data_IF_638280761934
#
_entry.id   IF_638280761934
#
_cell.length_a   1.000
_cell.length_b   1.000
_cell.length_c   1.000
_cell.angle_alpha   90.00
_cell.angle_beta   90.00
_cell.angle_gamma   90.00
#
_symmetry.space_group_name_H-M   'P 1'
#
loop_
_entity.id
_entity.type
_entity.pdbx_description
1 polymer ?
#
# COMPACT_ATOMS: atom_id res chain seq x y z
N UNK A 1 -37.06 -32.49 11.30
CA UNK A 1 -36.06 -32.76 12.74
C UNK A 1 -34.67 -32.43 11.99
N UNK A 2 -34.13 -31.10 11.92
CA UNK A 2 -32.86 -30.89 11.01
C UNK A 2 -32.08 -29.99 12.07
N UNK A 3 -30.43 -30.71 11.86
CA UNK A 3 -29.70 -30.91 13.11
C UNK A 3 -28.83 -29.38 11.69
N UNK A 4 -28.85 -28.37 12.92
CA UNK A 4 -28.41 -27.11 12.17
C UNK A 4 -26.99 -27.17 12.46
N UNK A 5 -25.86 -27.57 11.60
CA UNK A 5 -24.10 -27.09 11.22
C UNK A 5 -24.47 -25.64 11.23
N UNK A 6 -23.49 -24.85 11.81
CA UNK A 6 -23.71 -23.36 11.99
C UNK A 6 -22.96 -22.58 12.60
N UNK A 7 -21.62 -22.98 13.53
CA UNK A 7 -21.22 -22.53 13.92
C UNK A 7 -19.25 -22.76 14.06
N UNK A 8 -18.62 -22.28 13.39
CA UNK A 8 -17.65 -22.19 13.30
C UNK A 8 -17.05 -21.15 11.62
N UNK A 9 -17.45 -20.09 11.67
CA UNK A 9 -16.90 -18.93 11.06
C UNK A 9 -16.20 -17.73 11.50
N UNK A 10 -16.31 -18.13 12.91
CA UNK A 10 -16.08 -16.72 13.73
C UNK A 10 -14.26 -16.72 14.28
N UNK A 11 -13.93 -17.10 14.15
CA UNK A 11 -12.55 -17.45 14.67
C UNK A 11 -11.05 -17.08 13.54
N UNK A 12 -11.41 -17.02 12.49
CA UNK A 12 -10.44 -16.96 10.97
C UNK A 12 -9.65 -15.73 10.56
N UNK A 13 -9.85 -14.40 11.38
CA UNK A 13 -9.70 -13.09 11.17
C UNK A 13 -9.11 -12.30 12.02
N UNK A 14 -7.71 -13.42 13.19
CA UNK A 14 -7.42 -12.45 14.18
C UNK A 14 -6.16 -12.40 14.17
N UNK A 15 -6.13 -14.01 13.24
CA UNK A 15 -4.29 -14.83 13.76
C UNK A 15 -3.03 -14.28 12.52
N UNK A 16 -3.63 -13.01 11.47
CA UNK A 16 -2.55 -12.68 10.68
C UNK A 16 -1.16 -11.82 11.57
N UNK A 17 -1.75 -10.99 12.37
CA UNK A 17 -0.87 -9.94 12.81
C UNK A 17 -0.33 -10.29 14.30
N UNK A 18 -0.86 -11.09 14.92
CA UNK A 18 -0.62 -11.41 16.47
C UNK A 18 -0.03 -12.27 16.66
N UNK A 19 -0.10 -13.62 15.59
CA UNK A 19 0.97 -14.78 15.37
C UNK A 19 2.50 -14.69 14.76
N UNK A 20 2.10 -13.48 13.75
CA UNK A 20 3.85 -13.32 13.63
C UNK A 20 4.68 -12.73 14.60
N UNK A 21 4.20 -11.99 15.78
CA UNK A 21 4.98 -11.19 16.77
C UNK A 21 4.80 -12.45 17.61
N UNK A 22 4.19 -13.67 18.29
CA UNK A 22 4.41 -14.26 19.09
C UNK A 22 4.89 -15.71 19.19
N UNK A 23 4.72 -16.47 17.82
CA UNK A 23 5.82 -17.65 17.73
C UNK A 23 6.63 -17.62 16.47
N UNK A 24 7.63 -17.83 16.16
CA UNK A 24 8.35 -18.07 14.78
C UNK A 24 9.75 -17.67 15.30
N UNK A 25 11.09 -18.43 15.06
CA UNK A 25 12.14 -18.82 15.53
C UNK A 25 13.18 -17.68 14.73
N UNK A 26 13.65 -16.31 14.78
CA UNK A 26 14.04 -15.10 14.33
C UNK A 26 14.13 -13.67 14.87
N UNK A 27 15.40 -13.57 14.18
CA UNK A 27 15.47 -12.17 14.70
C UNK A 27 15.20 -11.56 14.42
N UNK A 28 14.70 -10.05 15.40
CA UNK A 28 13.63 -9.04 15.26
C UNK A 28 13.74 -8.32 13.81
N UNK A 29 14.83 -8.18 13.44
CA UNK A 29 15.18 -7.53 11.72
C UNK A 29 15.14 -8.66 10.92
N UNK A 30 14.65 -9.63 10.84
CA UNK A 30 13.55 -10.75 9.93
C UNK A 30 12.64 -9.92 10.02
N UNK A 31 12.23 -10.48 11.43
CA UNK A 31 10.31 -10.06 11.13
C UNK A 31 9.62 -8.60 10.52
N UNK A 32 10.73 -7.61 10.82
CA UNK A 32 11.01 -6.08 10.35
C UNK A 32 11.00 -6.49 8.52
N UNK A 33 11.85 -6.86 8.61
CA UNK A 33 12.25 -7.04 7.05
C UNK A 33 11.00 -7.98 5.84
N UNK A 34 10.41 -8.43 6.50
CA UNK A 34 9.42 -9.57 5.96
C UNK A 34 7.64 -8.26 5.86
N UNK A 35 7.69 -7.76 7.02
CA UNK A 35 6.29 -6.31 7.03
C UNK A 35 6.59 -5.11 6.38
N UNK A 36 7.56 -4.70 6.37
CA UNK A 36 7.93 -3.73 5.49
C UNK A 36 8.52 -4.18 3.82
N UNK A 37 9.13 -5.21 4.03
CA UNK A 37 9.89 -5.36 2.59
C UNK A 37 8.76 -6.32 1.95
N UNK A 38 9.38 -7.45 2.16
CA UNK A 38 8.23 -8.97 2.16
C UNK A 38 8.93 -9.69 0.73
N UNK A 39 10.28 -9.08 0.30
CA UNK A 39 11.97 -9.83 -0.45
C UNK A 39 12.61 -10.46 0.08
N UNK A 40 13.11 -11.46 -0.38
CA UNK A 40 14.29 -12.22 0.33
C UNK A 40 16.04 -11.04 0.31
N UNK A 41 15.79 -10.26 -0.42
CA UNK A 41 17.29 -9.50 -0.68
C UNK A 41 17.55 -7.96 -0.08
N UNK A 42 18.42 -8.24 0.68
CA UNK A 42 19.03 -7.30 1.73
C UNK A 42 19.35 -5.85 1.11
N UNK A 43 19.22 -5.82 -0.74
CA UNK A 43 19.63 -4.43 -1.30
C UNK A 43 18.45 -3.71 -1.19
N UNK A 44 17.20 -4.23 -1.50
CA UNK A 44 15.94 -3.51 -1.68
C UNK A 44 15.24 -3.23 -0.71
N UNK A 45 15.68 -4.00 0.64
CA UNK A 45 15.47 -3.10 2.40
C UNK A 45 16.53 -2.04 2.15
N UNK A 46 17.70 -2.02 2.14
CA UNK A 46 18.55 -0.67 2.00
C UNK A 46 18.33 0.08 1.20
N UNK A 47 18.27 0.22 0.20
CA UNK A 47 17.62 0.96 -0.90
C UNK A 47 16.27 1.79 -0.33
N UNK A 48 15.03 0.66 0.04
CA UNK A 48 13.89 1.34 0.76
C UNK A 48 14.14 2.36 2.32
N UNK A 49 15.12 1.67 3.04
CA UNK A 49 15.32 2.72 4.57
C UNK A 49 16.23 4.06 3.84
N UNK A 50 16.85 3.90 2.51
CA UNK A 50 17.91 5.37 2.17
C UNK A 50 16.92 5.62 1.55
N UNK A 51 15.99 5.91 0.81
CA UNK A 51 15.22 6.51 0.07
C UNK A 51 14.35 6.88 0.86
N UNK A 52 13.35 6.02 1.69
CA UNK A 52 12.24 6.70 2.94
C UNK A 52 12.71 7.47 4.13
N UNK A 53 13.96 7.11 4.39
CA UNK A 53 14.31 7.45 6.05
C UNK A 53 15.20 9.18 5.59
N UNK A 54 15.57 9.08 4.64
CA UNK A 54 16.58 10.45 4.26
C UNK A 54 15.48 11.33 2.80
N UNK A 55 14.57 10.94 2.25
CA UNK A 55 13.96 11.81 1.07
C UNK A 55 12.54 11.44 1.79
N UNK A 56 12.48 10.90 2.73
CA UNK A 56 10.46 10.90 3.21
C UNK A 56 9.97 12.07 3.47
N UNK A 57 10.96 12.74 4.31
CA UNK A 57 10.63 14.01 5.66
C UNK A 57 10.95 15.07 5.01
N UNK A 58 11.99 15.60 3.52
CA UNK A 58 12.64 16.81 3.29
C UNK A 58 11.34 17.34 2.90
N UNK A 59 11.48 18.56 3.30
CA UNK A 59 10.26 20.04 2.83
C UNK A 59 10.72 20.68 1.40
N UNK A 60 9.81 21.11 1.03
CA UNK A 60 10.18 21.64 -0.20
C UNK A 60 9.97 21.42 -1.38
N UNK A 61 10.10 22.16 -2.63
CA UNK A 61 10.43 21.64 -4.06
C UNK A 61 11.35 20.66 -4.50
N UNK A 62 12.67 20.84 -3.45
CA UNK A 62 13.76 20.10 -3.76
C UNK A 62 13.50 18.78 -3.67
N UNK A 63 12.76 18.38 -1.87
CA UNK A 63 12.16 17.06 -1.38
C UNK A 63 11.06 16.44 -2.48
N UNK A 64 10.68 17.21 -3.09
CA UNK A 64 9.50 16.82 -3.75
C UNK A 64 10.01 16.28 -5.36
N UNK A 65 11.23 17.24 -5.97
CA UNK A 65 11.67 16.43 -6.85
C UNK A 65 12.14 15.05 -6.88
N UNK A 66 13.25 15.11 -5.24
CA UNK A 66 13.39 14.35 -5.47
C UNK A 66 12.94 12.64 -5.03
N UNK A 67 11.63 12.87 -4.20
CA UNK A 67 10.95 11.87 -4.59
C UNK A 67 10.18 11.57 -5.80
N UNK A 68 10.21 12.26 -6.68
CA UNK A 68 9.50 11.98 -8.33
C UNK A 68 10.50 11.27 -9.05
N UNK A 69 12.10 11.43 -8.50
CA UNK A 69 13.18 10.54 -9.29
C UNK A 69 13.62 9.31 -8.82
N UNK A 70 13.30 9.21 -7.31
CA UNK A 70 13.66 8.16 -6.53
C UNK A 70 12.91 7.03 -6.46
N UNK A 71 11.66 7.52 -5.66
CA UNK A 71 10.44 6.74 -5.52
C UNK A 71 10.00 5.68 -6.98
N UNK A 72 10.16 6.51 -7.91
CA UNK A 72 9.46 5.33 -9.03
C UNK A 72 10.21 3.92 -9.18
N UNK A 73 11.77 3.75 -8.74
CA UNK A 73 12.20 3.17 -8.46
C UNK A 73 12.27 1.61 -7.54
N UNK A 74 10.93 1.90 -6.62
CA UNK A 74 10.59 0.85 -5.59
C UNK A 74 9.42 0.45 -5.91
N UNK A 75 8.54 0.88 -7.24
CA UNK A 75 7.57 0.53 -7.27
C UNK A 75 7.41 -0.88 -8.22
N UNK A 76 6.73 -1.70 -7.91
CA UNK A 76 6.84 -2.57 -9.39
C UNK A 76 7.01 -2.10 -10.96
N UNK A 77 5.87 -1.30 -10.79
CA UNK A 77 5.86 -0.44 -12.56
C UNK A 77 5.61 0.96 -11.87
N UNK A 78 6.10 1.95 -12.84
CA UNK A 78 5.81 3.09 -12.75
C UNK A 78 5.73 3.76 -14.36
N UNK A 79 4.02 3.76 -14.39
CA UNK A 79 4.71 4.57 -16.07
C UNK A 79 5.13 6.06 -16.01
N UNK A 80 5.41 6.93 -15.43
CA UNK A 80 5.78 8.23 -15.40
C UNK A 80 6.29 8.69 -14.16
N UNK A 81 6.32 9.74 -14.14
CA UNK A 81 6.64 10.46 -12.95
C UNK A 81 6.09 11.26 -11.81
N UNK A 82 5.63 10.31 -10.96
CA UNK A 82 4.49 10.42 -9.66
C UNK A 82 5.16 11.78 -8.82
N UNK A 83 3.84 12.21 -8.69
CA UNK A 83 4.10 12.97 -6.98
C UNK A 83 3.67 12.77 -5.84
N UNK A 84 4.39 12.77 -5.36
CA UNK A 84 4.33 11.87 -4.06
C UNK A 84 4.84 12.98 -2.64
N UNK A 85 3.73 12.77 -1.87
CA UNK A 85 3.89 14.08 -0.85
C UNK A 85 4.64 13.09 0.52
N UNK A 86 4.65 14.01 1.52
CA UNK A 86 5.78 13.68 2.33
C UNK A 86 5.27 12.52 3.66
N UNK A 87 6.16 11.94 5.05
CA UNK A 87 5.90 10.94 5.34
C UNK A 87 4.77 9.70 4.44
N UNK A 88 4.89 9.57 2.96
CA UNK A 88 4.15 8.37 2.88
C UNK A 88 4.56 7.24 2.86
N UNK A 89 3.97 6.01 3.55
CA UNK A 89 4.38 5.04 4.44
C UNK A 89 4.13 3.72 2.62
N UNK A 90 5.08 3.38 2.05
CA UNK A 90 5.38 2.28 1.25
C UNK A 90 5.34 0.89 2.30
N UNK A 91 4.48 0.02 2.11
CA UNK A 91 4.85 -1.31 2.44
C UNK A 91 4.68 -2.22 1.18
N UNK A 92 5.24 -2.84 0.67
CA UNK A 92 5.81 -4.19 -0.33
C UNK A 92 5.80 -3.55 -1.28
N UNK A 93 6.42 -2.13 -1.82
CA UNK A 93 6.01 -1.50 -2.72
C UNK A 93 6.50 -2.24 -4.40
N UNK A 94 6.98 -3.52 -4.45
CA UNK A 94 7.19 -3.97 -5.53
C UNK A 94 6.07 -4.89 -6.04
N UNK A 95 4.84 -4.29 -5.64
CA UNK A 95 3.49 -4.77 -5.67
C UNK A 95 2.58 -4.21 -5.97
N UNK A 96 3.61 -2.59 -6.47
CA UNK A 96 2.38 -1.46 -6.27
C UNK A 96 2.67 -0.94 -7.73
N UNK A 97 1.82 -0.95 -8.45
CA UNK A 97 2.12 -0.60 -9.95
C UNK A 97 1.12 0.99 -10.18
N UNK A 98 2.01 1.94 -10.77
CA UNK A 98 1.23 3.30 -11.08
C UNK A 98 1.42 3.40 -12.66
N UNK A 99 0.28 3.95 -12.83
CA UNK A 99 0.09 4.83 -14.13
C UNK A 99 1.09 6.34 -14.17
N UNK A 100 0.51 6.97 -15.35
CA UNK A 100 0.68 8.37 -15.64
C UNK A 100 0.40 9.29 -14.53
N UNK A 101 0.84 10.22 -14.24
CA UNK A 101 0.34 11.25 -13.28
C UNK A 101 -0.58 11.23 -12.45
N UNK A 102 -0.09 10.22 -11.52
CA UNK A 102 -0.64 9.67 -10.04
C UNK A 102 0.06 10.93 -9.07
N UNK A 103 -0.82 11.30 -8.40
CA UNK A 103 -0.69 11.82 -6.89
C UNK A 103 -0.87 11.27 -5.55
N UNK A 104 0.18 11.36 -4.78
CA UNK A 104 -0.40 10.31 -3.36
C UNK A 104 -0.05 11.58 -2.55
N UNK A 105 -0.40 12.09 -2.21
CA UNK A 105 -0.59 12.89 -0.90
C UNK A 105 0.45 12.72 0.23
N UNK A 106 0.38 13.59 1.32
CA UNK A 106 1.05 13.37 2.27
C UNK A 106 0.53 12.46 3.44
N UNK A 107 1.29 11.93 3.90
CA UNK A 107 0.80 10.82 5.31
C UNK A 107 0.04 9.56 4.52
N UNK A 108 0.10 9.40 3.79
CA UNK A 108 -0.30 8.38 2.79
C UNK A 108 0.02 7.24 3.47
N UNK A 109 -0.62 6.03 3.17
CA UNK A 109 -0.16 4.58 3.41
C UNK A 109 -0.26 3.50 2.68
N UNK A 110 0.60 2.96 1.57
CA UNK A 110 0.27 2.16 0.85
C UNK A 110 0.80 0.81 0.99
N UNK A 111 0.02 -0.09 1.42
CA UNK A 111 0.30 -1.53 2.03
C UNK A 111 0.21 -2.73 1.04
N UNK A 112 1.04 -3.15 0.31
CA UNK A 112 0.91 -3.94 -0.22
C UNK A 112 0.77 -5.85 0.09
N UNK A 113 0.38 -5.97 1.14
CA UNK A 113 0.60 -7.18 1.67
C UNK A 113 -0.18 -8.52 1.21
N UNK A 114 0.67 -9.36 1.67
CA UNK A 114 -0.09 -10.96 0.59
C UNK A 114 0.97 -11.37 -0.36
N UNK A 115 0.48 -12.87 -0.79
CA UNK A 115 1.36 -13.17 -2.01
C UNK A 115 0.82 -13.62 -3.18
N UNK A 116 -0.58 -13.69 -3.06
CA UNK A 116 -1.53 -14.12 -4.17
C UNK A 116 -2.03 -12.46 -4.68
N UNK A 117 -2.18 -12.19 -6.15
CA UNK A 117 -2.70 -11.07 -7.03
C UNK A 117 -1.71 -10.35 -7.40
N UNK A 118 -2.01 -9.52 -8.14
CA UNK A 118 -1.33 -8.33 -8.75
C UNK A 118 -0.68 -7.35 -7.73
N UNK A 119 -1.25 -6.86 -6.79
CA UNK A 119 -1.18 -6.36 -6.04
C UNK A 119 -2.02 -4.71 -5.98
N UNK A 120 -1.56 -3.67 -5.11
CA UNK A 120 -1.99 -2.53 -5.71
C UNK A 120 -2.04 -1.87 -7.00
N UNK A 121 -2.66 -1.50 -7.81
CA UNK A 121 -2.63 -1.32 -9.17
C UNK A 121 -3.54 0.12 -8.89
N UNK A 122 -2.45 1.09 -9.73
CA UNK A 122 -3.38 2.84 -9.74
C UNK A 122 -3.16 3.05 -11.65
N UNK A 123 -4.27 3.50 -11.83
CA UNK A 123 -4.56 4.05 -13.10
C UNK A 123 -4.02 5.42 -13.17
N UNK A 124 -3.83 5.40 -14.42
CA UNK A 124 -3.20 6.79 -14.96
C UNK A 124 -4.54 8.35 -14.39
N UNK A 125 -4.16 9.15 -14.17
CA UNK A 125 -4.54 10.44 -13.42
C UNK A 125 -4.95 10.40 -12.30
N UNK A 126 -4.73 9.68 -11.44
CA UNK A 126 -5.71 9.40 -10.27
C UNK A 126 -4.76 10.33 -9.13
N UNK A 127 -5.22 10.39 -8.41
CA UNK A 127 -5.16 11.73 -7.58
C UNK A 127 -6.10 10.75 -5.71
N UNK A 128 -4.82 10.75 -4.69
CA UNK A 128 -5.06 10.17 -3.61
C UNK A 128 -4.40 11.53 -2.67
N UNK A 129 -5.58 11.73 -1.47
CA UNK A 129 -5.69 13.01 -0.91
C UNK A 129 -5.01 12.37 0.38
N UNK A 130 -4.83 13.04 1.44
CA UNK A 130 -3.66 13.31 2.32
C UNK A 130 -4.16 12.14 3.77
N UNK A 131 -3.36 11.83 4.49
CA UNK A 131 -3.47 10.69 5.09
C UNK A 131 -4.64 9.51 4.87
N UNK A 132 -4.43 9.36 3.91
CA UNK A 132 -5.33 8.06 3.23
C UNK A 132 -4.61 6.48 3.08
N UNK A 133 -5.09 5.64 3.89
CA UNK A 133 -4.49 4.34 4.02
C UNK A 133 -5.53 3.62 2.70
N UNK A 134 -4.74 2.79 1.85
CA UNK A 134 -4.90 1.29 0.95
C UNK A 134 -3.82 0.15 1.33
N UNK A 135 -4.87 -0.37 2.00
CA UNK A 135 -4.16 -1.79 2.77
C UNK A 135 -4.94 -2.70 2.22
N UNK A 136 -4.20 -3.78 1.76
CA UNK A 136 -4.50 -5.36 0.86
C UNK A 136 -3.52 -6.03 2.12
N UNK A 137 -4.76 -7.18 2.31
CA UNK A 137 -3.70 -8.42 3.35
C UNK A 137 -3.47 -9.37 2.08
N UNK A 138 -4.50 -9.64 1.27
CA UNK A 138 -4.13 -10.42 -0.08
C UNK A 138 -4.86 -10.12 -1.20
N UNK A 139 -4.47 -10.32 -2.65
CA UNK A 139 -4.99 -10.35 -3.62
C UNK A 139 -4.72 -9.02 -4.36
N UNK A 140 -6.11 -8.26 -4.95
CA UNK A 140 -5.65 -6.90 -6.00
C UNK A 140 -6.33 -5.74 -5.41
N UNK A 141 -6.10 -4.74 -5.55
CA UNK A 141 -6.69 -3.41 -5.40
C UNK A 141 -6.41 -2.58 -6.85
N UNK A 142 -7.63 -2.20 -7.86
CA UNK A 142 -7.31 -1.80 -9.03
C UNK A 142 -8.08 0.05 -8.77
N UNK A 143 -7.29 0.78 -8.88
CA UNK A 143 -8.02 1.87 -8.48
C UNK A 143 -8.01 2.49 -10.19
N UNK A 144 -9.02 2.32 -10.82
CA UNK A 144 -9.15 3.27 -12.32
C UNK A 144 -8.78 4.76 -12.55
N UNK A 145 -8.40 4.51 -13.60
CA UNK A 145 -8.12 6.11 -14.42
C UNK A 145 -8.91 7.08 -14.05
N UNK A 146 -8.20 8.07 -13.87
CA UNK A 146 -9.12 9.33 -13.52
C UNK A 146 -10.00 9.28 -12.35
N UNK A 147 -9.34 8.58 -11.45
CA UNK A 147 -10.43 8.50 -10.03
C UNK A 147 -9.51 9.57 -9.24
N UNK A 148 -10.42 10.11 -8.17
CA UNK A 148 -9.90 11.58 -7.14
C UNK A 148 -10.61 10.69 -6.10
N UNK A 149 -9.45 10.03 -5.00
CA UNK A 149 -9.73 10.02 -3.51
C UNK A 149 -9.47 10.86 -2.64
N UNK A 150 -10.28 11.13 -2.13
CA UNK A 150 -10.11 12.74 -1.32
C UNK A 150 -9.17 12.54 0.02
N UNK A 151 -9.22 13.13 0.92
CA UNK A 151 -8.41 13.25 2.07
C UNK A 151 -8.93 12.01 3.30
N UNK A 152 -7.83 11.30 4.02
CA UNK A 152 -8.45 10.29 5.49
C UNK A 152 -9.52 9.40 4.86
N UNK A 153 -9.18 9.22 3.56
CA UNK A 153 -10.10 7.67 3.19
C UNK A 153 -9.64 6.53 3.76
N UNK A 154 -10.35 5.27 3.66
CA UNK A 154 -9.40 4.03 4.48
C UNK A 154 -10.00 2.77 3.04
N UNK A 155 -9.21 2.12 2.44
CA UNK A 155 -9.77 1.01 1.24
C UNK A 155 -9.09 0.06 1.75
N UNK A 156 -9.88 -0.99 2.10
CA UNK A 156 -9.41 -2.57 2.44
C UNK A 156 -9.26 -3.50 1.33
N UNK A 157 -9.20 -4.59 1.47
CA UNK A 157 -9.50 -5.48 0.66
C UNK A 157 -8.63 -6.48 1.38
N UNK A 158 -9.15 -7.96 1.04
CA UNK A 158 -8.72 -9.21 1.73
C UNK A 158 -8.86 -10.32 0.31
N UNK A 159 -9.42 -9.45 -0.71
CA UNK A 159 -9.30 -10.45 -1.97
C UNK A 159 -9.23 -9.88 -3.41
N UNK A 160 -10.51 -9.20 -4.28
CA UNK A 160 -10.54 -8.12 -4.98
C UNK A 160 -11.28 -7.03 -4.82
N UNK A 161 -10.61 -5.99 -5.02
CA UNK A 161 -11.38 -4.93 -4.91
C UNK A 161 -11.50 -3.33 -6.00
N UNK A 162 -12.55 -3.50 -6.65
CA UNK A 162 -12.09 -2.57 -7.67
C UNK A 162 -12.69 -1.33 -7.94
N UNK A 163 -11.94 -0.02 -7.94
CA UNK A 163 -12.88 1.17 -8.28
C UNK A 163 -12.80 1.82 -9.53
N UNK A 164 -14.11 1.58 -10.07
CA UNK A 164 -13.75 2.08 -11.47
C UNK A 164 -13.10 3.13 -11.84
N UNK A 165 -13.74 3.74 -13.35
CA UNK A 165 -12.56 4.81 -13.94
C UNK A 165 -13.56 5.93 -13.45
N UNK A 166 -12.56 7.16 -13.19
CA UNK A 166 -13.44 8.44 -13.09
C UNK A 166 -14.28 8.67 -11.62
N UNK A 167 -14.01 7.53 -11.07
CA UNK A 167 -14.95 8.10 -9.49
C UNK A 167 -14.01 8.72 -8.68
N UNK A 168 -15.24 9.55 -7.86
CA UNK A 168 -15.15 10.47 -6.95
C UNK A 168 -15.27 9.97 -5.40
N UNK A 169 -14.27 9.66 -4.68
CA UNK A 169 -14.41 9.17 -3.19
C UNK A 169 -14.33 10.48 -1.71
N UNK A 170 -15.73 10.74 -1.74
CA UNK A 170 -15.43 12.21 -0.58
C UNK A 170 -14.27 11.76 0.57
N UNK A 171 -14.20 12.80 1.20
CA UNK A 171 -13.63 12.53 2.78
C UNK A 171 -14.02 11.54 3.70
N UNK A 172 -13.10 10.70 3.96
CA UNK A 172 -13.64 10.57 5.27
C UNK A 172 -14.75 8.95 5.40
N UNK A 173 -13.87 8.34 3.94
CA UNK A 173 -14.84 7.25 3.45
C UNK A 173 -14.14 5.81 3.69
N UNK A 174 -14.51 4.63 4.58
CA UNK A 174 -14.11 3.59 4.28
C UNK A 174 -14.88 2.32 2.89
N UNK A 175 -13.66 2.17 1.86
CA UNK A 175 -14.00 0.81 1.44
C UNK A 175 -13.41 -0.31 1.60
N UNK A 176 -13.98 -1.39 1.41
CA UNK A 176 -13.68 -2.71 1.96
C UNK A 176 -14.42 -3.51 0.85
#
# INVERSE_FOLDING_TARGET
MMRIRGLQEGELKTEGTQAALTRGPGSALAKYRRVVVGRRQWRALLEYELITGFFGGWPGALGLWLRRCFYPRLFRECAGKPIIGRHVVLRSPWRISLGRNVVISEGCTLDAKGVQGEGIIIGDYVFIGQSTIITMADGTIEIGEGTNISSFCRIGTLGHTRIGKKVLIAAYCYVV
#
